data_IF_394310303776
#
_entry.id   IF_394310303776
#
_cell.length_a   1.000
_cell.length_b   1.000
_cell.length_c   1.000
_cell.angle_alpha   90.00
_cell.angle_beta   90.00
_cell.angle_gamma   90.00
#
_symmetry.space_group_name_H-M   'P 1'
#
loop_
_entity.id
_entity.type
_entity.pdbx_description
1 polymer ?
#
# COMPACT_ATOMS: atom_id res chain seq x y z
N UNK A 1 10.15 14.04 16.80
CA UNK A 1 10.10 14.05 15.78
C UNK A 1 8.79 13.30 15.01
N UNK A 2 8.46 14.70 14.50
CA UNK A 2 6.97 14.68 14.14
C UNK A 2 6.99 13.34 13.21
N UNK A 3 5.57 12.75 13.08
CA UNK A 3 5.59 11.55 12.40
C UNK A 3 4.09 11.97 11.25
N UNK A 4 3.72 12.30 10.46
CA UNK A 4 3.06 12.53 9.21
C UNK A 4 2.18 11.56 8.32
N UNK A 5 1.07 11.17 7.95
CA UNK A 5 0.30 10.49 7.36
C UNK A 5 0.09 11.38 6.33
N UNK A 6 0.03 10.50 5.11
CA UNK A 6 -1.27 10.95 3.87
C UNK A 6 -1.52 10.02 3.73
N UNK A 7 -2.97 9.64 3.12
CA UNK A 7 -3.67 8.27 3.03
C UNK A 7 -4.62 8.47 2.17
N UNK A 8 -4.43 7.53 1.54
CA UNK A 8 -5.90 7.90 0.26
C UNK A 8 -7.37 7.16 1.12
N UNK A 9 -8.23 6.80 0.67
CA UNK A 9 -9.47 6.50 1.01
C UNK A 9 -9.04 5.13 1.12
N UNK A 10 -9.96 4.45 2.09
CA UNK A 10 -10.02 3.43 2.88
C UNK A 10 -10.40 2.38 1.99
N UNK A 11 -10.49 1.09 1.77
CA UNK A 11 -11.22 0.38 0.37
C UNK A 11 -11.52 -0.88 1.21
N UNK A 12 -12.78 -1.27 0.75
CA UNK A 12 -12.97 -2.72 1.03
C UNK A 12 -13.30 -3.44 -0.22
N UNK A 13 -13.03 -4.78 -0.28
CA UNK A 13 -13.25 -5.20 -1.50
C UNK A 13 -14.45 -6.28 -0.95
N UNK A 14 -15.16 -6.85 -2.21
CA UNK A 14 -16.15 -7.93 -1.74
C UNK A 14 -15.76 -9.58 -1.70
N UNK A 15 -14.25 -9.38 -1.65
CA UNK A 15 -13.57 -10.44 -1.62
C UNK A 15 -13.36 -10.19 -0.10
N UNK A 16 -13.26 -8.95 0.71
CA UNK A 16 -12.93 -9.62 2.23
C UNK A 16 -11.74 -9.12 2.57
N UNK A 17 -10.99 -7.61 1.40
CA UNK A 17 -9.97 -7.24 1.97
C UNK A 17 -10.18 -5.76 2.49
N UNK A 18 -10.00 -5.54 3.32
CA UNK A 18 -9.97 -4.28 3.79
C UNK A 18 -8.45 -3.77 3.56
N UNK A 19 -7.92 -2.40 3.38
CA UNK A 19 -6.67 -1.59 3.14
C UNK A 19 -7.17 -0.20 3.26
N UNK A 20 -6.22 0.60 4.01
CA UNK A 20 -5.76 1.62 4.19
C UNK A 20 -4.26 2.19 3.95
N UNK A 21 -3.95 2.95 2.60
CA UNK A 21 -2.00 3.03 1.89
C UNK A 21 -2.78 4.36 2.39
N UNK A 22 -1.19 4.51 3.16
CA UNK A 22 -0.36 5.88 3.37
C UNK A 22 1.21 5.90 2.84
N UNK A 23 1.11 7.32 2.51
CA UNK A 23 3.06 7.52 2.65
C UNK A 23 2.69 8.17 3.90
N UNK A 24 4.18 7.64 4.45
CA UNK A 24 4.57 8.40 6.03
C UNK A 24 5.96 9.32 5.88
N UNK A 25 5.46 10.02 6.39
CA UNK A 25 7.24 10.71 6.78
C UNK A 25 7.32 11.33 8.09
N UNK A 26 9.00 11.01 8.38
CA UNK A 26 8.98 11.18 9.64
C UNK A 26 10.44 11.96 9.23
N UNK A 27 10.72 12.80 9.88
CA UNK A 27 12.38 13.85 9.71
C UNK A 27 12.21 13.70 8.28
N UNK A 28 13.47 13.23 7.95
CA UNK A 28 13.93 13.02 6.20
C UNK A 28 13.29 11.73 5.86
N UNK A 29 12.69 10.88 6.35
CA UNK A 29 12.81 9.91 5.63
C UNK A 29 10.88 9.65 4.67
N UNK A 30 10.95 9.06 4.06
CA UNK A 30 9.25 8.64 3.25
C UNK A 30 9.47 7.05 3.21
N UNK A 31 8.23 6.57 3.40
CA UNK A 31 8.37 5.17 3.10
C UNK A 31 6.36 4.82 3.20
N UNK A 32 5.92 4.21 2.54
CA UNK A 32 4.85 3.37 2.03
C UNK A 32 4.19 2.85 3.59
N UNK A 33 3.19 2.42 3.63
CA UNK A 33 2.56 1.66 4.76
C UNK A 33 0.77 1.53 4.07
N UNK A 34 0.94 0.26 4.17
CA UNK A 34 -0.82 -0.07 4.06
C UNK A 34 -0.90 -0.88 5.21
N UNK A 35 -2.32 -0.50 5.84
CA UNK A 35 -2.45 -0.98 6.84
C UNK A 35 -4.11 -1.82 6.13
N UNK A 36 -3.81 -3.59 6.42
CA UNK A 36 -5.03 -4.28 5.68
C UNK A 36 -5.67 -5.17 6.95
N UNK A 37 -6.75 -5.95 6.49
CA UNK A 37 -7.42 -6.74 7.06
C UNK A 37 -7.91 -7.90 6.15
N UNK A 38 -7.34 -9.14 5.98
CA UNK A 38 -7.55 -10.07 4.85
C UNK A 38 -8.33 -11.49 5.70
N UNK A 39 -9.76 -11.13 4.87
CA UNK A 39 -10.82 -12.22 5.51
C UNK A 39 -11.63 -12.46 4.96
N UNK A 40 -10.89 -13.09 3.13
CA UNK A 40 -11.05 -13.80 2.22
C UNK A 40 -10.88 -15.01 2.29
N UNK A 41 -10.05 -15.92 3.50
CA UNK A 41 -9.67 -17.45 4.11
C UNK A 41 -8.56 -17.47 2.93
N UNK A 42 -8.16 -16.93 2.49
CA UNK A 42 -6.81 -17.35 1.12
C UNK A 42 -5.99 -16.67 1.74
N UNK A 43 -4.94 -16.99 1.28
CA UNK A 43 -3.48 -16.76 1.35
C UNK A 43 -3.35 -15.47 0.24
N UNK A 44 -2.92 -14.21 0.58
CA UNK A 44 -3.00 -13.49 -0.54
C UNK A 44 -1.06 -12.39 -0.58
N UNK A 45 -0.69 -12.07 -1.48
CA UNK A 45 0.18 -11.53 -1.72
C UNK A 45 -0.23 -10.27 -1.78
N UNK A 46 0.96 -8.56 -0.87
CA UNK A 46 0.28 -7.70 -1.02
C UNK A 46 1.81 -6.89 -1.74
N UNK A 47 1.22 -6.49 -2.64
CA UNK A 47 2.34 -5.51 -3.60
C UNK A 47 2.51 -3.83 -3.21
N UNK A 48 3.10 -3.14 -2.31
CA UNK A 48 3.68 -1.99 -2.13
C UNK A 48 4.55 -1.29 -2.57
N UNK A 49 4.60 -0.35 -2.93
CA UNK A 49 5.22 0.67 -3.77
C UNK A 49 5.14 2.16 -2.97
N UNK A 50 6.23 3.08 -3.34
CA UNK A 50 6.45 3.82 -3.22
C UNK A 50 6.98 5.06 -4.12
N UNK A 51 5.96 5.25 -4.96
CA UNK A 51 6.49 6.49 -6.43
C UNK A 51 7.22 7.71 -5.80
N UNK A 52 8.51 8.40 -6.15
CA UNK A 52 8.91 9.23 -6.04
C UNK A 52 8.33 10.46 -6.83
N UNK A 53 8.45 11.55 -7.14
CA UNK A 53 8.63 12.77 -8.12
C UNK A 53 9.27 12.17 -9.59
N UNK A 54 10.71 12.20 -8.99
CA UNK A 54 11.45 11.04 -10.00
C UNK A 54 11.68 10.02 -11.09
N UNK A 55 10.48 9.21 -10.65
CA UNK A 55 9.80 8.21 -11.36
C UNK A 55 10.33 6.65 -10.76
N UNK A 56 11.21 7.54 -9.36
CA UNK A 56 12.26 6.04 -8.88
C UNK A 56 10.97 5.34 -7.79
N UNK A 57 11.23 4.36 -8.04
CA UNK A 57 10.08 3.64 -6.91
C UNK A 57 10.93 2.82 -6.40
N UNK A 58 10.45 2.19 -4.65
CA UNK A 58 10.69 1.11 -3.97
C UNK A 58 9.60 -0.02 -4.11
N UNK A 59 9.66 -1.14 -3.88
CA UNK A 59 8.86 -2.04 -3.53
C UNK A 59 8.72 -2.77 -2.27
N UNK A 60 7.99 -3.28 -1.58
CA UNK A 60 8.00 -4.31 -0.63
C UNK A 60 6.49 -4.89 -1.17
N UNK A 61 7.29 -6.61 -0.82
CA UNK A 61 6.04 -7.29 -0.72
C UNK A 61 5.66 -8.61 0.23
N UNK A 62 4.77 -8.50 0.80
CA UNK A 62 4.20 -8.96 1.83
C UNK A 62 3.23 -10.05 1.51
N UNK A 63 2.93 -11.15 2.59
CA UNK A 63 2.59 -12.28 2.22
C UNK A 63 1.54 -11.80 3.40
N UNK A 64 0.13 -11.91 3.27
CA UNK A 64 -0.98 -11.43 3.93
C UNK A 64 -1.69 -12.85 4.32
N UNK A 65 -1.76 -13.64 5.76
CA UNK A 65 -2.06 -14.97 6.06
C UNK A 65 -3.69 -14.63 5.96
N UNK A 66 -4.36 -15.33 5.96
CA UNK A 66 -5.87 -15.55 6.15
C UNK A 66 -6.08 -15.60 7.55
N UNK A 67 -6.34 -14.46 8.19
CA UNK A 67 -6.91 -14.34 9.39
C UNK A 67 -7.75 -12.84 9.54
N UNK A 68 -8.58 -12.69 10.43
CA UNK A 68 -9.23 -11.56 10.68
C UNK A 68 -8.32 -10.43 11.49
N UNK A 69 -7.11 -10.76 11.93
CA UNK A 69 -6.42 -9.74 12.63
C UNK A 69 -6.09 -8.24 11.60
N UNK A 70 -5.98 -7.26 12.04
CA UNK A 70 -5.44 -6.25 11.33
C UNK A 70 -3.78 -6.62 11.34
N UNK A 71 -3.54 -6.23 10.45
CA UNK A 71 -1.70 -6.20 10.00
C UNK A 71 -1.47 -4.94 8.82
N UNK A 72 -0.12 -5.24 9.13
CA UNK A 72 0.65 -3.87 8.27
C UNK A 72 1.48 -4.24 6.87
N UNK A 73 2.05 -3.59 5.84
CA UNK A 73 3.39 -3.52 5.21
C UNK A 73 3.82 -2.48 5.05
N UNK A 74 4.78 -2.82 5.49
CA UNK A 74 5.64 -1.43 4.69
C UNK A 74 6.61 -1.25 3.77
N UNK A 75 7.68 -0.51 2.75
CA UNK A 75 8.13 -0.71 2.05
C UNK A 75 9.67 -0.31 2.86
N UNK A 76 10.87 -0.14 2.34
CA UNK A 76 12.24 0.67 2.84
C UNK A 76 11.73 1.96 2.96
N UNK A 77 12.71 3.00 3.55
CA UNK A 77 12.22 4.12 4.05
C UNK A 77 13.41 4.74 2.82
N UNK A 78 13.06 5.69 2.47
CA UNK A 78 13.65 6.64 1.12
C UNK A 78 14.07 7.91 2.11
N UNK A 79 15.07 8.63 1.66
CA UNK A 79 15.19 9.80 1.71
C UNK A 79 14.78 11.09 1.29
N UNK A 80 14.01 11.83 1.96
CA UNK A 80 13.16 12.77 1.15
C UNK A 80 14.59 13.86 0.53
N UNK A 81 14.01 14.22 -0.68
CA UNK A 81 15.19 15.17 -1.97
C UNK A 81 13.75 16.41 -1.91
N UNK A 82 12.69 15.69 -2.13
CA UNK A 82 11.68 16.87 -2.34
C UNK A 82 10.92 17.16 -1.59
N UNK A 83 9.54 17.42 -1.52
CA UNK A 83 8.74 17.92 -1.08
C UNK A 83 7.78 16.21 -0.60
N UNK A 84 7.19 15.81 0.30
CA UNK A 84 6.93 14.84 0.55
C UNK A 84 5.00 14.37 0.04
N UNK A 85 4.44 15.42 -0.26
CA UNK A 85 3.47 15.48 -0.98
C UNK A 85 3.63 14.83 -2.71
N UNK A 86 4.81 14.85 -3.22
CA UNK A 86 5.24 14.43 -4.14
C UNK A 86 5.44 12.89 -4.42
N UNK A 87 5.36 12.24 -3.23
CA UNK A 87 5.57 10.92 -3.18
C UNK A 87 3.92 9.96 -3.43
N UNK A 88 4.12 8.73 -3.66
CA UNK A 88 2.61 8.37 -4.09
C UNK A 88 3.37 6.95 -3.53
N UNK A 89 2.20 6.60 -2.60
CA UNK A 89 1.96 5.19 -2.34
C UNK A 89 0.83 4.43 -2.77
N UNK A 90 1.04 3.41 -2.89
CA UNK A 90 0.43 2.61 -3.82
C UNK A 90 0.49 0.56 -3.32
N UNK A 91 -0.74 0.08 -2.94
CA UNK A 91 -0.81 -1.00 -2.44
C UNK A 91 -1.95 -2.13 -3.40
N UNK A 92 -1.66 -3.36 -4.03
CA UNK A 92 -2.33 -4.15 -4.55
C UNK A 92 -2.09 -5.71 -3.95
N UNK A 93 -3.48 -5.98 -4.36
CA UNK A 93 -3.88 -7.36 -3.21
C UNK A 93 -3.68 -8.06 -4.45
N UNK A 94 -3.06 -9.68 -4.31
CA UNK A 94 -3.83 -10.59 -5.31
C UNK A 94 -3.72 -12.17 -4.36
N UNK A 95 -4.55 -13.10 -5.06
CA UNK A 95 -4.44 -14.01 -4.21
C UNK A 95 -3.04 -14.98 -4.72
N UNK A 96 -2.46 -15.09 -3.68
CA UNK A 96 -0.99 -15.92 -3.73
C UNK A 96 -1.20 -17.43 -4.44
N UNK A 97 -0.62 -17.11 -4.91
CA UNK A 97 -0.24 -18.56 -5.98
C UNK A 97 1.37 -19.01 -6.20
N UNK A 98 1.64 -20.37 -6.52
CA UNK A 98 3.04 -20.87 -6.61
C UNK A 98 2.89 -21.25 -7.97
N UNK A 99 4.27 -21.29 -8.67
CA UNK A 99 4.69 -21.48 -9.66
C UNK A 99 4.52 -20.03 -10.63
N UNK A 100 4.05 -20.76 -12.06
CA UNK A 100 3.70 -19.93 -12.78
C UNK A 100 2.14 -19.41 -13.17
N UNK A 101 1.37 -19.51 -12.21
CA UNK A 101 0.04 -18.80 -12.05
C UNK A 101 0.15 -17.49 -11.74
N UNK A 102 -1.34 -16.94 -12.25
CA UNK A 102 -0.93 -15.20 -11.57
C UNK A 102 -2.09 -15.33 -11.05
N UNK A 103 -1.76 -14.84 -9.39
CA UNK A 103 -2.89 -14.44 -8.47
C UNK A 103 -4.31 -13.62 -9.31
N UNK A 104 -4.98 -14.02 -8.92
CA UNK A 104 -5.86 -13.18 -9.31
C UNK A 104 -6.04 -11.51 -8.40
N UNK A 105 -6.30 -10.46 -9.68
CA UNK A 105 -6.20 -9.03 -8.31
C UNK A 105 -7.72 -8.83 -8.05
N UNK A 106 -6.96 -8.11 -6.65
CA UNK A 106 -8.14 -7.88 -5.97
C UNK A 106 -8.47 -6.10 -5.79
N UNK A 107 -8.22 -5.95 -4.66
CA UNK A 107 -7.93 -4.31 -4.38
C UNK A 107 -7.27 -3.47 -4.71
N UNK A 108 -7.15 -2.42 -5.21
CA UNK A 108 -6.12 -1.60 -5.28
C UNK A 108 -6.26 -0.23 -4.30
N UNK A 109 -5.35 -0.13 -3.21
CA UNK A 109 -5.54 1.32 -2.54
C UNK A 109 -4.06 2.28 -2.86
N UNK A 110 -4.45 3.17 -3.00
CA UNK A 110 -3.89 4.27 -3.25
C UNK A 110 -3.84 5.90 -2.03
N UNK A 111 -2.42 6.30 -1.99
CA UNK A 111 -2.15 7.47 -0.92
C UNK A 111 -3.03 8.50 -1.46
N UNK A 112 -3.25 9.04 -2.42
CA UNK A 112 -3.60 9.89 -3.42
C UNK A 112 -5.22 9.48 -3.43
N UNK A 113 -6.30 10.57 -3.96
CA UNK A 113 -7.47 10.60 -4.25
C UNK A 113 -7.44 10.49 -5.84
N UNK A 114 -8.57 9.50 -6.15
CA UNK A 114 -9.09 9.62 -7.57
C UNK A 114 -8.50 10.59 -8.37
N UNK A 115 -8.68 10.35 -9.50
CA UNK A 115 -7.84 11.59 -10.93
C UNK A 115 -9.24 11.95 -10.91
N UNK A 116 -9.49 13.26 -10.90
CA UNK A 116 -10.59 13.68 -11.11
C UNK A 116 -11.29 14.05 -9.77
N UNK A 117 -11.50 13.84 -9.13
CA UNK A 117 -12.41 13.84 -7.79
C UNK A 117 -12.60 15.14 -7.10
N UNK A 118 -11.21 15.74 -7.11
CA UNK A 118 -11.34 17.37 -6.80
C UNK A 118 -11.53 18.18 -7.59
N UNK A 119 -12.04 18.48 -8.93
CA UNK A 119 -12.55 19.16 -9.55
C UNK A 119 -14.13 19.41 -9.97
#
# INVERSE_FOLDING_TARGET
MLTALRCGPALSSPDGVEALTCAVVRGEDVWARTYYRNTTGALLDAALSLLGPDGRSVRSRCVAGAGDGPSLCETPRVRLKDEPLRHTAAAEFAVHTSGAEVGRLLPRAGSNPAPGRDR
#
